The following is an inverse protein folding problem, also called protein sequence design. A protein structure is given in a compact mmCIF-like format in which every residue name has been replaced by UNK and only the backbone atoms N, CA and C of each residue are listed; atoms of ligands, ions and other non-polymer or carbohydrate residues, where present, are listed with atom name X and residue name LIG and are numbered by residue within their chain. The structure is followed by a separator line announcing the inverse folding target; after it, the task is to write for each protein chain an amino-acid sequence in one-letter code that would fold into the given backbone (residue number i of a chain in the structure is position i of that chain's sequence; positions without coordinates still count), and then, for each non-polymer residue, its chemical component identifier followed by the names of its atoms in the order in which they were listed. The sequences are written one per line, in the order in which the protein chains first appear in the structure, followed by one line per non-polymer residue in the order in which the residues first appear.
data_IF_914630759089
#
_entry.id   IF_914630759089
#
_cell.length_a   1.000
_cell.length_b   1.000
_cell.length_c   1.000
_cell.angle_alpha   90.00
_cell.angle_beta   90.00
_cell.angle_gamma   90.00
#
_symmetry.space_group_name_H-M   'P 1'
#
loop_
_entity.id
_entity.type
_entity.pdbx_description
1 polymer ?
#
# COMPACT_ATOMS: atom_id res chain seq x y z
N UNK A 1 -68.22 10.81 13.28
CA UNK A 1 -67.04 11.12 12.58
C UNK A 1 -66.21 9.35 12.91
N UNK A 2 -65.69 8.45 11.49
CA UNK A 2 -65.62 7.56 11.86
C UNK A 2 -64.21 7.53 11.44
N UNK A 3 -62.70 7.25 12.20
CA UNK A 3 -61.25 7.21 12.24
C UNK A 3 -61.42 6.12 11.38
N UNK A 4 -60.79 6.00 10.24
CA UNK A 4 -60.52 4.60 9.43
C UNK A 4 -58.78 4.19 10.13
N UNK A 5 -58.53 3.58 10.67
CA UNK A 5 -57.44 3.26 11.38
C UNK A 5 -56.74 2.95 10.17
N UNK A 6 -55.87 2.74 9.19
CA UNK A 6 -55.01 1.75 8.61
C UNK A 6 -54.04 1.07 8.87
N UNK A 7 -54.23 0.21 9.04
CA UNK A 7 -53.26 -1.05 9.22
C UNK A 7 -52.38 -0.65 8.08
N UNK A 8 -50.95 -0.64 8.34
CA UNK A 8 -50.09 -0.93 7.51
C UNK A 8 -49.32 -2.01 7.82
N UNK A 9 -49.91 -3.01 6.47
CA UNK A 9 -48.75 -4.55 6.76
C UNK A 9 -47.50 -4.32 6.99
N UNK A 10 -47.12 -4.92 8.23
CA UNK A 10 -45.71 -4.96 8.70
C UNK A 10 -44.75 -5.88 7.76
N UNK A 11 -45.33 -6.11 6.68
CA UNK A 11 -44.63 -7.15 6.26
C UNK A 11 -43.66 -6.52 4.86
N UNK A 12 -44.37 -5.26 5.02
CA UNK A 12 -43.74 -4.09 3.97
C UNK A 12 -41.89 -3.75 4.37
N UNK A 13 -41.99 -3.57 5.78
CA UNK A 13 -40.78 -2.81 6.71
C UNK A 13 -39.53 -3.91 6.35
N UNK A 14 -40.20 -5.30 6.36
CA UNK A 14 -38.73 -6.43 6.54
C UNK A 14 -37.98 -6.21 5.30
N UNK A 15 -38.89 -6.31 4.41
CA UNK A 15 -38.35 -6.23 3.00
C UNK A 15 -37.31 -5.16 2.59
N UNK A 16 -37.23 -3.77 3.13
CA UNK A 16 -36.77 -2.96 3.00
C UNK A 16 -35.48 -2.63 3.42
N UNK A 17 -35.41 -3.15 4.90
CA UNK A 17 -34.55 -3.39 5.24
C UNK A 17 -33.45 -4.18 4.89
N UNK A 18 -33.64 -5.65 5.14
CA UNK A 18 -32.97 -6.55 4.02
C UNK A 18 -32.03 -5.65 2.88
N UNK A 19 -32.55 -5.28 1.88
CA UNK A 19 -32.14 -4.52 0.75
C UNK A 19 -31.00 -3.54 1.45
N UNK A 20 -31.29 -3.08 2.24
CA UNK A 20 -30.46 -2.00 2.45
C UNK A 20 -28.82 -2.58 3.03
N UNK A 21 -29.23 -3.36 3.91
CA UNK A 21 -27.79 -4.47 4.35
C UNK A 21 -27.28 -4.77 3.27
N UNK A 22 -27.13 -5.31 2.22
CA UNK A 22 -26.92 -6.24 1.50
C UNK A 22 -25.92 -4.76 0.49
N UNK A 23 -27.08 -3.83 0.57
CA UNK A 23 -25.80 -2.92 -0.71
C UNK A 23 -24.51 -2.10 0.38
N UNK A 24 -25.01 -2.43 1.82
CA UNK A 24 -23.61 -1.98 2.62
C UNK A 24 -22.19 -2.65 2.50
N UNK A 25 -22.78 -4.48 2.42
CA UNK A 25 -21.87 -5.18 2.50
C UNK A 25 -20.76 -4.98 1.39
N UNK A 26 -21.17 -4.56 0.09
CA UNK A 26 -20.73 -4.84 -1.23
C UNK A 26 -19.79 -3.70 -1.61
N UNK A 27 -19.50 -2.78 -0.70
CA UNK A 27 -18.62 -1.55 -0.87
C UNK A 27 -16.85 -1.79 0.13
N UNK A 28 -16.69 -2.75 0.87
CA UNK A 28 -16.03 -2.66 1.14
C UNK A 28 -14.38 -3.57 0.55
N UNK A 29 -14.29 -2.33 -0.26
CA UNK A 29 -12.68 -2.75 -0.95
C UNK A 29 -11.60 -2.92 0.63
N UNK A 30 -10.59 -3.89 0.72
CA UNK A 30 -10.07 -3.94 1.20
C UNK A 30 -8.58 -3.17 1.17
N UNK A 31 -8.70 -1.93 2.07
CA UNK A 31 -7.57 -0.83 2.14
C UNK A 31 -6.04 -1.28 1.64
N UNK A 32 -6.07 -2.30 1.83
CA UNK A 32 -4.58 -2.82 1.95
C UNK A 32 -4.36 -2.96 0.50
N UNK A 33 -4.92 -2.51 -0.89
CA UNK A 33 -4.48 -3.01 -2.30
C UNK A 33 -4.62 -1.38 -2.36
N UNK A 34 -4.97 -0.68 -1.67
CA UNK A 34 -4.84 0.77 -2.17
C UNK A 34 -3.50 1.53 -1.83
N UNK A 35 -3.03 0.86 -0.73
CA UNK A 35 -1.61 1.44 -0.36
C UNK A 35 -0.55 0.78 -1.12
N UNK A 36 -0.65 -0.51 -1.71
CA UNK A 36 0.13 -0.66 -2.22
C UNK A 36 0.47 -0.88 -3.70
N UNK A 37 -0.85 0.03 -4.33
CA UNK A 37 -0.89 0.47 -5.65
C UNK A 37 -0.03 1.83 -5.70
N UNK A 38 -0.53 2.71 -4.29
CA UNK A 38 -0.06 4.45 -4.18
C UNK A 38 1.66 4.04 -3.68
N UNK A 39 1.89 3.17 -2.96
CA UNK A 39 3.41 2.66 -2.73
C UNK A 39 4.07 2.93 -4.05
N UNK A 40 3.44 1.58 -4.74
CA UNK A 40 4.01 1.46 -6.10
C UNK A 40 4.27 2.54 -6.94
N UNK A 41 3.64 3.77 -7.03
CA UNK A 41 3.41 4.90 -7.71
C UNK A 41 4.67 5.98 -7.38
N UNK A 42 4.92 6.10 -5.85
CA UNK A 42 5.63 6.64 -5.53
C UNK A 42 7.42 6.27 -5.55
N UNK A 43 7.14 5.10 -5.61
CA UNK A 43 8.41 3.71 -5.61
C UNK A 43 8.80 3.99 -7.08
N UNK A 44 7.90 4.05 -8.02
CA UNK A 44 8.27 4.35 -9.92
C UNK A 44 8.87 5.83 -9.72
N UNK A 45 8.21 6.41 -9.05
CA UNK A 45 8.53 7.91 -9.08
C UNK A 45 10.02 8.47 -8.67
N UNK A 46 10.31 7.97 -7.17
CA UNK A 46 11.43 8.73 -6.40
C UNK A 46 12.43 7.73 -6.28
N UNK A 47 11.84 6.15 -6.42
CA UNK A 47 13.18 5.22 -6.08
C UNK A 47 13.43 4.33 -6.98
N UNK A 48 12.99 4.05 -7.87
CA UNK A 48 13.38 3.25 -9.52
C UNK A 48 14.62 3.70 -9.71
N UNK A 49 14.93 4.79 -9.99
CA UNK A 49 15.74 5.52 -10.69
C UNK A 49 17.28 5.05 -9.93
N UNK A 50 17.40 5.22 -9.14
CA UNK A 50 18.88 4.36 -8.18
C UNK A 50 18.32 2.45 -7.70
N UNK A 51 17.65 2.65 -7.09
CA UNK A 51 16.94 0.85 -6.87
C UNK A 51 16.24 0.02 -7.62
N UNK A 52 16.20 0.37 -8.68
CA UNK A 52 15.77 -0.52 -10.12
C UNK A 52 13.99 -1.21 -9.58
N UNK A 53 13.56 -1.34 -10.85
CA UNK A 53 12.10 -1.77 -10.41
C UNK A 53 11.33 -2.84 -9.61
N UNK A 54 12.65 -4.15 -9.74
CA UNK A 54 12.55 -4.95 -9.36
C UNK A 54 13.53 -5.06 -7.25
N UNK A 55 13.99 -3.71 -6.95
CA UNK A 55 14.71 -3.55 -5.89
C UNK A 55 15.83 -4.02 -5.73
N UNK A 56 16.82 -4.66 -6.81
CA UNK A 56 17.93 -5.20 -6.81
C UNK A 56 19.39 -4.07 -7.70
N UNK A 57 18.90 -2.54 -7.52
CA UNK A 57 20.07 -1.54 -7.73
C UNK A 57 19.95 -1.43 -9.34
N UNK A 58 20.06 -0.33 -9.91
CA UNK A 58 20.27 -0.51 -11.30
C UNK A 58 21.52 0.22 -11.52
N UNK A 59 22.62 0.05 -12.33
CA UNK A 59 23.97 0.71 -12.49
C UNK A 59 24.00 1.67 -11.75
N UNK A 60 23.65 2.78 -11.98
CA UNK A 60 23.79 4.13 -11.31
C UNK A 60 23.52 3.79 -9.78
N UNK A 61 22.66 3.15 -9.45
CA UNK A 61 22.52 2.86 -7.90
C UNK A 61 23.63 2.11 -7.28
N UNK A 62 23.92 0.67 -7.94
CA UNK A 62 25.08 -0.17 -7.91
C UNK A 62 26.77 0.94 -7.34
N UNK A 63 26.45 2.01 -8.62
CA UNK A 63 27.66 2.91 -8.20
C UNK A 63 27.65 3.46 -6.97
N UNK A 64 26.97 3.97 -6.27
CA UNK A 64 26.40 4.26 -5.53
C UNK A 64 26.41 3.50 -4.17
N UNK A 65 26.12 2.71 -4.01
CA UNK A 65 26.51 1.43 -3.28
C UNK A 65 24.78 1.13 -2.93
N UNK A 66 23.95 2.05 -3.29
CA UNK A 66 22.28 1.32 -3.37
C UNK A 66 22.19 -0.19 -2.58
N UNK A 67 21.60 -0.36 -1.30
CA UNK A 67 21.43 -1.46 -0.99
C UNK A 67 20.22 -2.26 -1.79
N UNK A 68 20.35 -3.53 -1.93
CA UNK A 68 19.14 -4.43 -2.44
C UNK A 68 18.10 -4.93 -1.47
N UNK A 69 17.06 -3.86 -1.88
CA UNK A 69 15.55 -3.84 -1.04
C UNK A 69 15.36 -5.41 -0.89
N UNK A 70 15.77 -6.56 -1.64
CA UNK A 70 14.73 -7.88 -1.69
C UNK A 70 15.36 -8.36 -0.53
N UNK A 71 17.03 -8.22 0.24
CA UNK A 71 17.70 -8.86 0.63
C UNK A 71 17.34 -8.96 2.24
N UNK A 72 18.02 -10.16 2.79
CA UNK A 72 17.43 -10.01 4.31
C UNK A 72 18.19 -9.04 5.38
N UNK A 73 18.76 -8.32 5.10
CA UNK A 73 19.50 -7.21 5.36
C UNK A 73 18.21 -6.12 5.64
N UNK A 74 17.34 -5.85 4.24
CA UNK A 74 17.02 -4.48 4.74
C UNK A 74 15.58 -5.49 5.04
N UNK A 75 15.19 -6.38 4.73
CA UNK A 75 13.53 -7.17 4.80
C UNK A 75 13.49 -7.55 6.48
N UNK A 76 14.66 -7.61 7.25
CA UNK A 76 14.39 -8.20 8.30
C UNK A 76 14.22 -6.71 9.25
N UNK A 77 14.88 -5.64 8.50
CA UNK A 77 14.46 -3.90 9.84
C UNK A 77 12.93 -3.69 9.88
N UNK A 78 12.99 -3.08 10.76
CA UNK A 78 11.29 -2.81 11.68
C UNK A 78 11.22 -1.99 10.44
N UNK A 79 9.79 -1.62 10.02
CA UNK A 79 8.98 -0.29 9.93
C UNK A 79 9.59 1.13 10.12
N UNK A 80 9.78 1.26 11.64
CA UNK A 80 10.14 2.50 12.47
C UNK A 80 11.77 2.82 11.52
N UNK A 81 12.83 1.85 11.30
CA UNK A 81 14.21 1.63 11.00
C UNK A 81 14.53 2.41 9.57
N UNK A 82 12.78 1.51 8.79
CA UNK A 82 12.97 2.02 7.31
C UNK A 82 12.53 3.79 7.22
N UNK A 83 11.47 3.88 7.57
CA UNK A 83 10.79 4.89 7.78
C UNK A 83 11.94 6.08 7.72
N UNK A 84 12.25 5.77 9.11
CA UNK A 84 13.93 6.89 9.43
C UNK A 84 14.91 6.71 7.83
N UNK A 85 15.09 6.06 7.23
CA UNK A 85 15.84 6.04 6.73
C UNK A 85 15.44 6.97 5.50
N UNK A 86 14.23 6.31 5.09
CA UNK A 86 13.08 7.25 4.00
C UNK A 86 13.25 8.73 4.02
N UNK A 87 12.70 9.02 5.13
CA UNK A 87 12.66 10.43 5.96
C UNK A 87 13.71 11.07 5.90
N UNK A 88 15.12 10.96 6.43
CA UNK A 88 16.40 11.59 6.87
C UNK A 88 17.27 10.87 5.78
N UNK A 89 16.72 10.18 4.82
CA UNK A 89 18.57 9.57 3.97
C UNK A 89 19.44 8.88 4.86
N UNK A 90 20.16 7.84 4.46
CA UNK A 90 21.51 7.30 4.42
C UNK A 90 22.50 7.43 3.38
N UNK A 91 23.83 7.93 4.25
CA UNK A 91 24.76 7.83 3.39
C UNK A 91 24.81 8.97 1.68
N UNK A 92 24.61 7.72 0.51
CA UNK A 92 23.84 8.31 -0.80
C UNK A 92 22.26 8.62 -1.25
N UNK A 93 21.70 7.93 -0.28
CA UNK A 93 20.05 7.49 -0.04
C UNK A 93 20.53 10.05 0.03
N UNK A 94 19.25 10.42 -0.47
CA UNK A 94 18.39 11.83 -0.08
C UNK A 94 17.22 11.16 1.48
N UNK A 95 17.44 12.11 1.89
CA UNK A 95 15.95 12.56 2.40
C UNK A 95 14.71 12.39 1.85
N UNK A 96 13.58 12.39 1.87
CA UNK A 96 12.58 12.18 1.53
C UNK A 96 11.58 13.14 2.62
N UNK A 97 11.84 12.85 3.37
CA UNK A 97 10.93 14.22 4.67
C UNK A 97 10.31 15.74 3.83
N UNK A 98 9.80 15.88 3.54
CA UNK A 98 8.77 17.21 3.35
C UNK A 98 8.40 16.97 2.01
N UNK A 99 9.04 16.18 1.16
CA UNK A 99 9.28 15.97 -0.62
C UNK A 99 7.55 15.02 -0.82
N UNK A 100 7.79 14.02 0.35
CA UNK A 100 6.74 13.01 0.15
C UNK A 100 6.32 13.28 1.65
N UNK A 101 4.42 12.88 2.14
CA UNK A 101 4.21 12.66 2.89
C UNK A 101 4.61 11.53 3.91
N UNK A 102 4.01 11.19 5.05
CA UNK A 102 3.99 10.54 5.78
C UNK A 102 2.95 8.98 5.61
N UNK A 103 2.16 9.32 4.88
CA UNK A 103 1.11 8.27 4.37
C UNK A 103 2.19 7.79 3.58
N UNK A 104 2.60 8.48 2.32
CA UNK A 104 3.18 7.89 0.87
C UNK A 104 4.78 7.22 1.28
N UNK A 105 5.33 7.53 2.56
CA UNK A 105 6.12 6.83 3.35
C UNK A 105 5.85 5.26 3.82
N UNK A 106 4.67 5.74 4.84
CA UNK A 106 4.18 4.00 4.32
C UNK A 106 3.75 2.95 3.61
N UNK A 107 3.11 3.92 2.68
CA UNK A 107 2.60 2.82 1.19
C UNK A 107 3.97 2.60 0.11
N UNK A 108 4.94 3.61 0.18
CA UNK A 108 6.00 2.38 -0.27
C UNK A 108 7.23 2.17 0.35
N UNK A 109 6.90 1.66 1.46
CA UNK A 109 7.27 0.93 2.75
C UNK A 109 6.77 -0.73 2.51
N UNK A 110 4.97 -0.55 2.65
CA UNK A 110 4.70 -1.68 1.58
C UNK A 110 4.86 -2.28 0.68
N UNK A 111 4.84 -1.74 -0.21
CA UNK A 111 5.52 -1.76 -2.01
C UNK A 111 6.83 -2.58 -1.36
N UNK A 112 7.59 -1.69 -0.65
CA UNK A 112 9.30 -2.47 -0.60
C UNK A 112 9.19 -3.90 0.09
N UNK A 113 8.32 -4.17 1.12
CA UNK A 113 8.17 -5.66 1.58
C UNK A 113 7.67 -6.44 0.31
N UNK A 114 6.94 -6.18 -0.54
CA UNK A 114 6.62 -7.10 -1.93
C UNK A 114 7.90 -7.40 -2.47
N UNK A 115 8.36 -6.93 -2.81
CA UNK A 115 10.11 -6.80 -3.39
C UNK A 115 10.78 -8.44 -2.98
N UNK A 116 10.64 -8.45 -1.95
CA UNK A 116 11.44 -9.41 -1.25
C UNK A 116 10.40 -11.14 -1.93
N UNK A 117 9.42 -10.92 -2.00
CA UNK A 117 8.60 -12.23 -2.75
C UNK A 117 8.80 -12.46 -4.35
N UNK A 118 9.11 -11.00 -4.97
CA UNK A 118 9.58 -11.88 -6.45
C UNK A 118 10.85 -12.09 -6.50
N UNK A 119 11.47 -12.53 -5.75
CA UNK A 119 12.92 -13.18 -5.77
C UNK A 119 12.54 -14.92 -5.79
N UNK A 120 11.51 -14.98 -5.75
CA UNK A 120 10.85 -16.78 -5.61
C UNK A 120 10.20 -16.93 -7.03
N UNK A 121 10.07 -16.26 -7.93
CA UNK A 121 9.98 -16.76 -9.29
C UNK A 121 11.24 -17.32 -10.17
N UNK A 122 10.93 -18.44 -10.65
CA UNK A 122 12.12 -18.94 -11.16
C UNK A 122 12.82 -17.99 -12.31
N UNK A 123 13.99 -17.48 -12.45
CA UNK A 123 14.73 -16.59 -13.60
C UNK A 123 14.85 -18.29 -14.51
N UNK A 124 13.70 -17.45 -15.75
CA UNK A 124 13.82 -17.87 -17.01
C UNK A 124 15.08 -17.86 -17.32
N UNK A 125 16.35 -18.96 -17.31
CA UNK A 125 17.46 -18.91 -18.01
C UNK A 125 17.15 -18.69 -19.69
#
# INVERSE_FOLDING_TARGET
MKLHTRKLPLAGFLALTAGLLIVVMLTATPAACQDNAAGAAVYKSKCQTCHGPDGGGTAVGKSLNVADLRSADVQSKSEAELTQVISDGKNNMPGFKGTITDDEIHAVLAHVRTLAKGDSAPKKK
#
